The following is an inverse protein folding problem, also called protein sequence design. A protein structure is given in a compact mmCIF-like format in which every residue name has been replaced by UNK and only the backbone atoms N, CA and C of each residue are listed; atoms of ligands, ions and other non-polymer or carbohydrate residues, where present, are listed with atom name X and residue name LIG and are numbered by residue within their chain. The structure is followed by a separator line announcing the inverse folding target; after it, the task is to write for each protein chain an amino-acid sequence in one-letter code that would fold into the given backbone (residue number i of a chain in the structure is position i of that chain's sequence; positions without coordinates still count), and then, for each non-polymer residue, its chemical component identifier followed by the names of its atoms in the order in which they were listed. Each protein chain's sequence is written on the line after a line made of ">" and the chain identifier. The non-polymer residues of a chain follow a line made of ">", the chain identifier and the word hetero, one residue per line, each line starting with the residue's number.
data_IF_096302170342
#
_entry.id   IF_096302170342
#
_cell.length_a   1.000
_cell.length_b   1.000
_cell.length_c   1.000
_cell.angle_alpha   90.00
_cell.angle_beta   90.00
_cell.angle_gamma   90.00
#
_symmetry.space_group_name_H-M   'P 1'
#
loop_
_entity.id
_entity.type
_entity.pdbx_description
1 polymer ?
#
# COMPACT_ATOMS: atom_id res chain seq x y z
N UNK A 1 4.42 16.24 19.31
CA UNK A 1 4.97 16.81 19.41
C UNK A 1 5.49 18.13 20.40
N UNK A 2 4.11 18.55 21.02
CA UNK A 2 4.14 19.46 22.66
C UNK A 2 5.01 18.95 23.74
N UNK A 3 4.49 18.15 23.85
CA UNK A 3 5.09 16.57 25.14
C UNK A 3 6.71 16.71 24.88
N UNK A 4 6.93 16.47 23.67
CA UNK A 4 8.56 15.98 23.36
C UNK A 4 9.09 17.86 23.86
N UNK A 5 8.75 18.70 23.74
CA UNK A 5 9.15 20.45 23.74
C UNK A 5 9.38 20.12 25.38
N UNK A 6 8.27 20.20 25.91
CA UNK A 6 8.83 20.15 27.69
C UNK A 6 9.25 19.17 28.36
N UNK A 7 9.20 17.85 28.09
CA UNK A 7 9.76 16.39 28.16
C UNK A 7 10.84 16.02 27.65
N UNK A 8 11.95 16.68 26.88
CA UNK A 8 12.85 16.26 25.63
C UNK A 8 13.85 15.23 26.30
N UNK A 9 14.29 14.64 27.59
CA UNK A 9 14.71 14.20 27.94
C UNK A 9 13.83 13.15 28.51
N UNK A 10 12.31 12.71 28.50
CA UNK A 10 11.53 11.98 28.49
C UNK A 10 10.87 10.87 27.24
N UNK A 11 11.80 12.11 26.21
CA UNK A 11 11.02 11.43 24.66
C UNK A 11 11.98 11.16 24.15
N UNK A 12 12.22 9.93 23.76
CA UNK A 12 12.94 9.00 22.55
C UNK A 12 12.23 8.78 21.19
N UNK A 13 10.79 9.45 20.76
CA UNK A 13 10.52 9.18 19.74
C UNK A 13 9.56 9.83 19.54
N UNK A 14 8.67 10.89 18.38
CA UNK A 14 7.52 11.23 18.17
C UNK A 14 7.24 11.08 16.61
N UNK A 15 5.97 10.17 16.75
CA UNK A 15 5.85 9.67 15.63
C UNK A 15 4.37 10.80 15.25
N UNK A 16 3.81 11.40 13.66
CA UNK A 16 3.02 11.84 13.90
C UNK A 16 2.20 11.43 12.57
N UNK A 17 0.77 11.24 12.25
CA UNK A 17 0.20 11.25 10.90
C UNK A 17 -0.05 12.13 10.53
N UNK A 18 -0.12 12.80 9.06
CA UNK A 18 -0.72 13.73 8.29
C UNK A 18 -0.73 14.82 9.31
N UNK A 19 0.45 15.37 10.36
CA UNK A 19 0.33 16.81 11.21
C UNK A 19 0.64 17.83 10.68
N UNK A 20 -0.19 18.76 10.80
CA UNK A 20 0.42 19.77 9.92
C UNK A 20 2.01 20.90 10.81
N UNK A 21 2.80 21.22 9.96
CA UNK A 21 3.41 22.23 9.79
C UNK A 21 3.15 23.09 11.38
N UNK A 22 4.27 24.03 11.56
CA UNK A 22 3.61 24.60 12.88
C UNK A 22 3.83 26.38 12.19
N UNK A 23 2.78 26.92 12.52
CA UNK A 23 2.46 28.32 12.20
C UNK A 23 3.36 28.98 13.02
N UNK A 24 3.35 30.40 12.57
CA UNK A 24 4.57 31.37 13.20
C UNK A 24 4.75 31.52 14.53
N UNK A 25 3.42 31.24 15.59
CA UNK A 25 3.48 30.86 16.86
C UNK A 25 4.10 30.24 17.86
N UNK A 26 4.63 28.91 17.16
CA UNK A 26 5.55 28.10 17.56
C UNK A 26 7.38 28.89 18.37
N UNK A 27 7.48 29.60 17.77
CA UNK A 27 8.25 30.68 18.32
C UNK A 27 8.18 31.17 20.10
N UNK A 28 6.59 31.77 20.16
CA UNK A 28 6.19 31.69 20.91
C UNK A 28 6.82 30.74 22.92
N UNK A 29 7.04 29.29 22.48
CA UNK A 29 7.13 28.74 23.34
C UNK A 29 8.91 28.42 23.65
N UNK A 30 9.45 28.71 22.58
CA UNK A 30 10.39 28.82 22.12
C UNK A 30 11.05 30.44 23.04
N UNK A 31 10.42 31.25 23.20
CA UNK A 31 10.85 32.71 23.93
C UNK A 31 10.11 32.44 25.14
N UNK A 32 9.07 31.54 25.54
CA UNK A 32 9.05 31.26 26.84
C UNK A 32 9.71 30.04 27.73
N UNK A 33 10.95 30.04 27.12
CA UNK A 33 11.98 28.95 27.31
C UNK A 33 12.08 27.56 27.20
N UNK A 34 11.26 27.06 26.68
CA UNK A 34 11.19 25.68 25.91
C UNK A 34 11.69 25.87 24.86
N UNK A 35 12.28 24.14 24.43
CA UNK A 35 13.61 23.91 23.61
C UNK A 35 12.97 24.10 22.07
N UNK A 36 13.42 24.14 21.11
CA UNK A 36 13.29 23.74 19.80
C UNK A 36 13.04 22.33 19.40
N UNK A 37 11.72 21.67 18.20
CA UNK A 37 11.48 20.58 18.26
C UNK A 37 12.99 19.72 17.75
N UNK A 38 13.07 18.52 18.52
CA UNK A 38 14.50 18.01 18.23
C UNK A 38 13.86 16.84 16.78
N UNK A 39 14.35 17.77 15.69
CA UNK A 39 13.70 17.16 14.32
C UNK A 39 14.32 15.58 14.42
N UNK A 40 15.83 15.21 14.87
CA UNK A 40 16.22 13.74 14.86
C UNK A 40 15.52 12.79 15.43
N UNK A 41 14.48 12.92 16.41
CA UNK A 41 13.52 12.37 17.29
C UNK A 41 11.79 12.07 16.53
N UNK A 42 11.42 12.87 15.48
CA UNK A 42 10.64 13.38 14.61
C UNK A 42 10.23 12.82 13.56
N UNK A 43 9.40 11.80 13.27
CA UNK A 43 9.14 11.07 12.17
C UNK A 43 7.64 11.59 12.20
N UNK A 44 7.72 12.26 10.69
CA UNK A 44 6.43 12.50 10.26
C UNK A 44 5.66 11.51 8.67
N UNK A 45 4.62 10.50 9.44
CA UNK A 45 3.84 10.23 8.51
C UNK A 45 2.97 11.28 7.21
N UNK A 46 3.36 11.33 6.31
CA UNK A 46 2.92 12.14 5.32
C UNK A 46 1.70 11.41 4.80
N UNK A 47 0.77 11.16 4.64
CA UNK A 47 0.02 10.21 3.56
C UNK A 47 -0.70 10.91 2.04
N UNK A 48 -0.39 10.05 1.40
CA UNK A 48 -0.80 11.44 -0.43
C UNK A 48 -1.98 11.98 0.05
N UNK A 49 -2.39 12.99 -1.04
CA UNK A 49 -3.34 13.76 -0.72
C UNK A 49 -3.89 14.35 0.29
N UNK A 50 -3.07 14.54 1.43
CA UNK A 50 -3.91 14.91 2.61
C UNK A 50 -3.17 16.39 2.76
N UNK A 51 -4.47 17.03 2.57
CA UNK A 51 -4.25 18.48 2.66
C UNK A 51 -3.57 18.97 3.99
N UNK A 52 -3.73 18.66 4.59
CA UNK A 52 -3.98 19.02 5.99
C UNK A 52 -2.09 19.25 6.74
N UNK A 53 -1.13 18.39 6.30
CA UNK A 53 0.44 18.13 6.47
C UNK A 53 1.49 19.63 5.90
N UNK A 54 0.06 19.45 4.58
CA UNK A 54 1.06 20.64 3.81
C UNK A 54 0.88 21.99 4.26
N UNK A 55 -0.64 22.21 5.09
CA UNK A 55 -0.49 24.02 5.95
C UNK A 55 0.42 23.66 7.26
N UNK A 56 1.08 24.85 7.13
CA UNK A 56 2.38 25.70 8.16
C UNK A 56 2.62 26.60 7.14
N UNK A 57 3.81 27.22 8.90
CA UNK A 57 4.78 28.81 8.29
C UNK A 57 5.97 27.66 7.34
N UNK A 58 5.94 28.77 6.18
CA UNK A 58 7.26 28.19 5.43
C UNK A 58 8.58 27.74 6.15
N UNK A 59 9.49 26.12 6.14
CA UNK A 59 9.92 25.69 6.49
C UNK A 59 10.16 25.29 8.03
N UNK A 60 8.88 25.08 8.60
CA UNK A 60 8.36 24.93 10.02
C UNK A 60 7.29 23.22 9.80
N UNK A 61 8.56 22.26 9.08
CA UNK A 61 8.07 21.31 9.45
C UNK A 61 8.75 20.34 9.83
N UNK A 62 9.29 20.27 11.23
CA UNK A 62 10.23 19.34 11.90
C UNK A 62 10.17 17.89 11.53
N UNK A 63 11.53 17.37 11.50
CA UNK A 63 11.16 16.04 11.69
C UNK A 63 11.73 15.65 9.86
N UNK A 64 11.46 14.09 10.17
CA UNK A 64 11.72 13.99 8.86
C UNK A 64 10.06 13.25 7.98
N UNK A 65 10.08 13.42 7.00
CA UNK A 65 8.83 13.46 6.42
C UNK A 65 8.97 11.97 5.69
N UNK A 66 8.24 11.02 6.10
CA UNK A 66 7.92 9.56 5.37
C UNK A 66 6.51 9.35 4.57
N UNK A 67 6.45 9.59 3.27
CA UNK A 67 5.25 9.84 2.47
C UNK A 67 4.46 8.12 2.62
N UNK A 68 3.71 8.09 2.76
CA UNK A 68 2.45 6.84 2.76
C UNK A 68 1.77 6.84 1.64
N UNK A 69 1.73 5.76 0.90
CA UNK A 69 0.36 5.27 0.62
C UNK A 69 -1.19 5.36 1.26
N UNK A 70 -1.98 6.23 0.73
CA UNK A 70 -3.36 5.80 1.22
C UNK A 70 -4.53 5.85 -0.13
N UNK A 71 -5.78 5.92 0.00
CA UNK A 71 -6.69 5.83 -0.22
C UNK A 71 -7.12 7.43 -0.60
N UNK A 72 -7.31 7.89 -1.80
CA UNK A 72 -7.16 9.63 -2.24
C UNK A 72 -8.67 9.61 -2.73
N UNK A 73 -9.35 10.19 -2.40
CA UNK A 73 -10.70 11.19 -2.94
C UNK A 73 -9.65 12.80 -3.94
N UNK A 74 -10.40 12.55 -5.42
CA UNK A 74 -10.15 13.89 -6.10
C UNK A 74 -10.70 15.38 -5.23
N UNK A 75 -9.61 16.41 -5.26
CA UNK A 75 -10.62 17.93 -4.86
C UNK A 75 -9.63 18.53 -3.38
N UNK A 76 -10.11 19.70 -3.11
CA UNK A 76 -9.43 20.55 -2.44
C UNK A 76 -10.64 20.01 -0.67
N UNK A 77 -11.65 19.91 -1.30
CA UNK A 77 -12.41 19.65 0.03
C UNK A 77 -12.45 17.90 0.93
N UNK A 78 -11.90 17.22 0.04
CA UNK A 78 -11.62 16.01 0.09
C UNK A 78 -9.94 16.09 0.59
N UNK A 79 -8.81 16.81 0.38
CA UNK A 79 -7.90 16.99 0.64
C UNK A 79 -8.13 17.18 2.32
N UNK A 80 -8.68 18.36 2.95
CA UNK A 80 -8.96 18.40 4.06
C UNK A 80 -9.71 17.53 4.45
N UNK A 81 -10.68 16.50 4.38
CA UNK A 81 -11.45 16.02 5.20
C UNK A 81 -10.95 14.32 5.09
N UNK A 82 -11.33 14.02 4.01
CA UNK A 82 -11.49 12.36 3.59
C UNK A 82 -9.95 11.74 3.46
N UNK A 83 -9.46 12.74 3.04
CA UNK A 83 -8.01 12.45 2.41
C UNK A 83 -7.10 12.71 3.79
N UNK A 84 -7.24 13.75 4.75
CA UNK A 84 -6.60 14.10 5.70
C UNK A 84 -7.07 12.83 7.30
N UNK A 85 -8.82 12.24 7.12
CA UNK A 85 -8.75 11.32 8.17
C UNK A 85 -7.85 10.16 8.37
N UNK A 86 -7.44 10.24 10.08
CA UNK A 86 -6.56 9.05 10.27
C UNK A 86 -7.11 7.69 10.32
N UNK A 87 -8.53 7.78 10.15
CA UNK A 87 -9.21 5.91 9.77
C UNK A 87 -8.37 5.50 8.84
N UNK A 88 -8.77 6.38 7.28
CA UNK A 88 -7.61 6.55 5.72
C UNK A 88 -6.17 5.74 6.02
N UNK A 89 -5.11 6.50 6.88
CA UNK A 89 -3.83 6.41 6.72
C UNK A 89 -3.90 4.97 7.96
N UNK A 90 -4.74 5.33 8.61
CA UNK A 90 -4.41 3.41 9.59
C UNK A 90 -4.64 2.38 8.90
N UNK A 91 -5.65 2.68 8.03
CA UNK A 91 -6.01 1.48 7.23
C UNK A 91 -5.00 0.88 6.04
N UNK A 92 -4.04 1.70 5.30
CA UNK A 92 -2.86 1.44 4.72
C UNK A 92 -1.86 0.64 5.82
N UNK A 93 -1.96 1.77 6.82
CA UNK A 93 -0.45 0.95 7.96
C UNK A 93 -0.90 -0.59 8.02
N UNK A 94 -2.28 -0.87 8.51
CA UNK A 94 -2.77 -2.00 8.86
C UNK A 94 -2.28 -2.93 8.13
N UNK A 95 -2.81 -2.78 6.79
CA UNK A 95 -2.33 -3.53 5.81
C UNK A 95 -0.83 -3.96 5.31
N UNK A 96 -0.46 -2.46 5.32
CA UNK A 96 1.04 -2.68 5.51
C UNK A 96 2.08 -3.57 6.55
N UNK A 97 1.52 -3.40 7.68
CA UNK A 97 1.63 -4.39 9.00
C UNK A 97 1.68 -5.71 8.56
N UNK A 98 0.60 -6.06 8.11
CA UNK A 98 -0.07 -7.61 7.66
C UNK A 98 1.02 -8.25 6.79
N UNK A 99 1.10 -7.65 5.75
CA UNK A 99 2.10 -7.82 4.00
C UNK A 99 3.73 -8.10 4.90
N UNK A 100 4.26 -7.09 6.00
CA UNK A 100 5.18 -7.25 6.24
C UNK A 100 5.34 -8.67 7.61
N UNK A 101 4.14 -9.42 7.77
CA UNK A 101 4.51 -10.71 8.35
C UNK A 101 4.93 -11.66 7.24
N UNK A 102 4.89 -11.37 6.43
CA UNK A 102 4.70 -12.21 5.51
C UNK A 102 6.41 -12.05 4.77
N UNK A 103 6.99 -11.13 5.02
CA UNK A 103 8.08 -10.57 4.17
C UNK A 103 8.72 -9.38 5.70
N UNK A 104 9.47 -9.82 6.15
CA UNK A 104 10.07 -9.16 7.25
C UNK A 104 11.00 -7.48 6.95
N UNK A 105 11.73 -7.82 5.35
CA UNK A 105 12.88 -6.93 4.89
C UNK A 105 11.57 -5.61 4.78
N UNK A 106 10.58 -6.04 4.08
CA UNK A 106 9.59 -4.30 3.76
C UNK A 106 9.26 -3.13 4.85
N UNK A 107 9.23 -4.35 6.49
CA UNK A 107 9.29 -3.60 7.79
C UNK A 107 9.96 -2.16 7.63
N UNK A 108 11.30 -1.96 6.68
CA UNK A 108 11.89 -0.29 6.91
C UNK A 108 12.29 -0.38 5.04
N UNK A 109 11.16 -0.90 4.15
CA UNK A 109 10.66 -0.40 3.19
C UNK A 109 9.13 0.04 2.50
N UNK A 110 8.94 1.01 3.12
CA UNK A 110 7.91 1.70 3.35
C UNK A 110 7.32 2.06 1.85
N UNK A 111 8.45 2.90 0.94
CA UNK A 111 8.52 2.85 0.27
C UNK A 111 7.52 1.84 -1.33
N UNK A 112 8.54 0.62 -1.12
CA UNK A 112 7.72 -0.56 -1.68
C UNK A 112 6.13 -0.78 -1.01
N UNK A 113 6.08 -1.16 0.16
CA UNK A 113 4.79 -1.26 0.73
C UNK A 113 3.69 -0.19 0.47
N UNK A 114 4.58 1.21 0.16
CA UNK A 114 3.24 2.17 -0.61
C UNK A 114 2.75 1.81 -2.01
N UNK A 115 3.88 1.46 -2.31
CA UNK A 115 3.76 1.36 -4.20
C UNK A 115 2.89 0.04 -4.57
N UNK A 116 2.62 -1.22 -3.52
CA UNK A 116 1.83 -2.47 -3.87
C UNK A 116 0.54 -1.54 -3.05
N UNK A 117 0.34 -0.76 -2.46
CA UNK A 117 -1.29 -0.01 -2.26
C UNK A 117 -1.30 1.11 -3.72
N UNK A 118 -0.58 1.50 -4.15
CA UNK A 118 -0.84 2.83 -5.13
C UNK A 118 -0.88 1.54 -6.49
N UNK A 119 -0.13 0.77 -6.58
CA UNK A 119 -0.72 -0.52 -7.97
C UNK A 119 -1.80 -1.17 -8.17
N UNK A 120 -2.35 -1.36 -6.42
CA UNK A 120 -3.53 -2.00 -6.59
C UNK A 120 -4.75 -1.62 -7.23
N UNK A 121 -5.45 -0.33 -7.19
CA UNK A 121 -6.63 -0.12 -8.00
C UNK A 121 -6.20 1.34 -8.57
N UNK A 122 -6.84 1.63 -9.81
CA UNK A 122 -6.80 2.82 -10.26
C UNK A 122 -8.30 3.94 -10.00
N UNK A 123 -9.32 3.12 -9.04
CA UNK A 123 -10.16 3.66 -7.94
C UNK A 123 -10.06 4.00 -6.45
N UNK A 124 -10.50 5.21 -6.21
CA UNK A 124 -10.36 6.05 -4.77
C UNK A 124 -10.87 4.46 -3.57
N UNK A 125 -10.77 4.27 -2.66
CA UNK A 125 -11.75 3.26 -2.06
C UNK A 125 -11.79 1.87 -2.23
N UNK A 126 -10.77 1.88 -3.43
CA UNK A 126 -10.52 -0.02 -3.78
C UNK A 126 -9.26 -0.53 -3.51
N UNK A 127 -8.09 0.54 -3.01
CA UNK A 127 -7.04 -0.36 -3.66
C UNK A 127 -6.29 -0.98 -2.48
N UNK A 128 -7.11 -0.65 -1.11
CA UNK A 128 -6.76 -1.32 0.15
C UNK A 128 -7.52 -2.98 0.09
N UNK A 129 -8.57 -3.08 -0.41
CA UNK A 129 -9.63 -4.30 -0.93
C UNK A 129 -8.92 -5.09 -1.68
N UNK A 130 -9.17 -4.33 -3.16
CA UNK A 130 -8.67 -5.24 -3.92
C UNK A 130 -6.81 -5.75 -3.52
N UNK A 131 -5.67 -5.20 -3.07
CA UNK A 131 -4.65 -5.46 -2.16
C UNK A 131 -4.88 -6.82 -1.28
N UNK A 132 -5.61 -6.44 -0.43
CA UNK A 132 -5.90 -7.24 0.49
C UNK A 132 -6.55 -8.91 0.11
N UNK A 133 -7.41 -8.55 -0.61
CA UNK A 133 -8.27 -9.80 -1.64
C UNK A 133 -7.39 -10.81 -2.16
N UNK A 134 -6.17 -9.65 -2.97
CA UNK A 134 -5.06 -10.49 -3.61
C UNK A 134 -4.09 -11.70 -2.58
N UNK A 135 -4.16 -10.93 -1.55
CA UNK A 135 -3.15 -11.63 -0.76
C UNK A 135 -4.11 -12.78 0.26
N UNK A 136 -5.11 -12.86 0.19
CA UNK A 136 -6.07 -13.66 0.65
C UNK A 136 -6.54 -14.58 -0.17
N UNK A 137 -6.87 -14.64 -1.28
CA UNK A 137 -6.87 -15.32 -2.08
C UNK A 137 -5.49 -15.76 -2.45
N UNK A 138 -4.55 -15.92 -2.49
CA UNK A 138 -3.45 -16.17 -3.08
C UNK A 138 -3.31 -17.46 -1.11
N UNK A 139 -3.19 -16.86 -0.23
CA UNK A 139 -2.95 -17.87 1.06
C UNK A 139 -3.95 -18.49 1.22
N UNK A 140 -4.85 -18.39 1.36
CA UNK A 140 -6.56 -18.79 1.90
C UNK A 140 -6.91 -19.55 1.02
N UNK A 141 -6.93 -19.31 -0.74
CA UNK A 141 -7.58 -20.45 -1.82
C UNK A 141 -8.86 -19.20 -2.06
N UNK A 142 -9.08 -19.68 -3.01
CA UNK A 142 -10.63 -19.09 -3.97
C UNK A 142 -12.01 -19.51 -3.19
N UNK A 143 -12.58 -18.67 -3.73
CA UNK A 143 -14.22 -18.36 -3.26
C UNK A 143 -14.39 -17.77 -1.79
N UNK A 144 -13.21 -17.27 -1.25
CA UNK A 144 -13.41 -16.05 -0.26
C UNK A 144 -14.62 -15.03 -0.75
N UNK A 145 -15.01 -14.72 0.35
CA UNK A 145 -16.17 -13.26 0.02
C UNK A 145 -14.88 -12.42 0.08
N UNK A 146 -15.24 -10.95 -0.94
CA UNK A 146 -14.48 -10.13 -1.20
C UNK A 146 -14.73 -9.22 -0.05
N UNK A 147 -13.63 -8.34 0.27
CA UNK A 147 -13.86 -7.46 1.26
C UNK A 147 -14.53 -6.37 0.26
N UNK A 148 -15.47 -6.03 1.57
CA UNK A 148 -16.52 -4.59 1.02
C UNK A 148 -15.85 -3.49 0.84
N UNK A 149 -16.09 -2.92 -0.43
CA UNK A 149 -15.89 -1.05 -0.80
C UNK A 149 -16.69 -0.23 0.70
N UNK A 150 -15.98 0.07 1.27
CA UNK A 150 -16.15 1.31 2.13
C UNK A 150 -15.84 3.08 1.07
N UNK A 151 -16.74 3.91 0.73
CA UNK A 151 -16.19 5.13 0.92
C UNK A 151 -16.24 6.00 1.90
N UNK A 152 -16.00 5.90 3.21
CA UNK A 152 -16.44 6.23 4.44
C UNK A 152 -15.29 6.34 5.69
N UNK A 153 -15.27 7.38 6.31
CA UNK A 153 -14.01 7.28 7.08
C UNK A 153 -15.34 6.81 8.86
N UNK A 154 -16.00 5.95 8.49
CA UNK A 154 -17.05 5.75 9.68
C UNK A 154 -16.29 4.13 10.32
N UNK A 155 -15.99 4.43 11.18
CA UNK A 155 -15.45 3.32 11.94
C UNK A 155 -15.95 1.71 12.06
N UNK A 156 -17.35 1.61 11.54
CA UNK A 156 -18.04 0.72 11.81
C UNK A 156 -18.39 0.10 10.15
N UNK A 157 -18.22 0.85 9.66
CA UNK A 157 -18.25 0.37 7.82
C UNK A 157 -17.25 -0.33 8.20
N UNK A 158 -16.26 -0.10 8.55
CA UNK A 158 -14.27 -0.17 8.24
C UNK A 158 -14.50 -2.02 8.87
N UNK A 159 -15.07 -2.40 9.84
CA UNK A 159 -14.76 -3.47 10.50
C UNK A 159 -14.96 -4.63 9.72
N UNK A 160 -15.76 -5.32 8.42
CA UNK A 160 -14.91 -5.95 7.60
C UNK A 160 -13.83 -6.22 6.94
N UNK A 161 -13.09 -5.25 6.59
CA UNK A 161 -11.95 -4.72 6.50
C UNK A 161 -10.82 -5.29 7.56
N UNK A 162 -11.13 -4.87 8.56
CA UNK A 162 -10.63 -5.27 9.65
C UNK A 162 -10.38 -6.97 10.10
N UNK A 163 -11.44 -7.55 9.86
CA UNK A 163 -11.70 -8.73 10.08
C UNK A 163 -11.11 -9.52 8.92
N UNK A 164 -11.13 -9.17 8.05
CA UNK A 164 -10.35 -9.89 7.11
C UNK A 164 -8.86 -9.57 6.83
N UNK A 165 -8.17 -8.52 7.28
CA UNK A 165 -7.05 -8.36 7.60
C UNK A 165 -6.73 -9.67 8.97
N UNK A 166 -7.14 -9.49 9.50
CA UNK A 166 -7.50 -10.38 11.19
C UNK A 166 -7.16 -11.91 10.89
N UNK A 167 -8.04 -12.26 9.49
CA UNK A 167 -7.96 -13.09 8.71
C UNK A 167 -6.54 -13.50 7.93
N UNK A 168 -6.43 -13.09 7.82
CA UNK A 168 -4.73 -13.18 6.81
C UNK A 168 -3.93 -13.57 7.80
N UNK A 169 -3.91 -12.81 8.93
CA UNK A 169 -3.13 -12.61 9.80
C UNK A 169 -2.74 -13.90 10.55
N UNK A 170 -4.17 -14.52 10.77
CA UNK A 170 -4.14 -15.76 11.77
C UNK A 170 -3.61 -16.52 10.38
N UNK A 171 -4.24 -16.85 9.17
CA UNK A 171 -3.58 -17.73 7.78
C UNK A 171 -2.18 -17.55 7.74
N UNK A 172 -1.95 -16.66 8.35
CA UNK A 172 -0.07 -16.64 7.55
C UNK A 172 0.59 -17.09 9.01
N UNK A 173 0.27 -17.29 10.42
CA UNK A 173 0.28 -17.64 11.62
C UNK A 173 0.44 -19.07 11.63
N UNK A 174 -0.58 -19.65 11.01
CA UNK A 174 -1.19 -20.80 11.40
C UNK A 174 -0.24 -21.62 10.33
N UNK A 175 -0.01 -20.49 8.77
CA UNK A 175 0.34 -21.38 8.11
C UNK A 175 1.66 -21.63 8.11
N UNK A 176 2.56 -21.06 8.81
CA UNK A 176 3.98 -20.99 8.94
C UNK A 176 4.81 -19.95 8.04
N UNK A 177 3.65 -19.38 7.54
CA UNK A 177 4.20 -18.18 6.54
C UNK A 177 5.01 -16.82 6.89
N UNK A 178 5.44 -16.66 8.54
CA UNK A 178 5.64 -15.81 9.00
C UNK A 178 7.43 -15.83 8.23
N UNK A 179 7.48 -14.86 7.85
CA UNK A 179 8.82 -14.53 7.41
C UNK A 179 9.35 -15.19 6.00
N UNK A 180 8.49 -16.13 6.24
CA UNK A 180 8.96 -17.20 4.68
C UNK A 180 8.89 -16.78 3.45
N UNK A 181 8.55 -15.76 3.15
CA UNK A 181 8.15 -15.44 1.84
C UNK A 181 8.96 -13.95 1.41
N UNK A 182 9.26 -13.79 -0.11
CA UNK A 182 9.83 -12.78 -0.63
C UNK A 182 8.76 -11.90 -1.48
N UNK A 183 8.09 -10.80 -0.93
CA UNK A 183 7.12 -10.04 -1.78
C UNK A 183 8.25 -9.27 -2.95
N UNK A 184 7.64 -9.18 -4.12
CA UNK A 184 7.96 -7.85 -5.28
C UNK A 184 6.80 -7.42 -6.00
N UNK A 185 6.60 -5.87 -5.37
CA UNK A 185 6.04 -5.09 -6.36
C UNK A 185 6.27 -5.38 -8.25
N UNK A 186 5.17 -5.11 -8.81
CA UNK A 186 5.19 -4.91 -10.01
C UNK A 186 4.95 -3.79 -10.38
N UNK A 187 5.18 -2.93 -9.87
CA UNK A 187 4.74 -1.16 -10.01
C UNK A 187 6.01 -0.74 -11.44
N UNK A 188 7.47 -1.17 -11.47
CA UNK A 188 8.62 -0.89 -12.27
C UNK A 188 8.73 -2.10 -12.30
N UNK A 189 7.68 -3.08 -13.31
CA UNK A 189 8.16 -3.50 -14.38
C UNK A 189 7.13 -3.61 -15.49
N UNK A 190 8.07 -3.56 -17.21
CA UNK A 190 7.25 -3.37 -18.33
C UNK A 190 6.49 -4.81 -18.45
N UNK A 191 5.89 -4.84 -19.27
CA UNK A 191 5.11 -6.01 -19.99
C UNK A 191 6.12 -6.95 -20.25
N UNK A 192 7.28 -6.67 -21.06
CA UNK A 192 8.13 -7.11 -21.41
C UNK A 192 8.63 -8.04 -20.15
N UNK A 193 8.99 -7.38 -19.35
CA UNK A 193 9.61 -8.08 -18.19
C UNK A 193 8.43 -9.00 -17.14
N UNK A 194 7.20 -8.89 -17.30
CA UNK A 194 6.57 -9.85 -16.81
C UNK A 194 6.25 -11.15 -17.42
N UNK A 195 6.33 -11.11 -18.87
CA UNK A 195 6.82 -11.86 -19.70
C UNK A 195 7.47 -12.67 -19.39
N UNK A 196 8.78 -12.19 -19.44
CA UNK A 196 10.08 -12.88 -19.42
C UNK A 196 10.11 -13.76 -17.88
N UNK A 197 9.22 -13.12 -17.08
CA UNK A 197 8.98 -13.93 -15.76
C UNK A 197 8.12 -15.45 -16.10
N UNK A 198 7.11 -14.62 -16.27
CA UNK A 198 5.94 -15.37 -16.71
C UNK A 198 6.25 -17.08 -17.12
N UNK A 199 7.30 -17.12 -18.00
CA UNK A 199 8.19 -18.01 -18.69
C UNK A 199 8.66 -19.19 -18.10
N UNK A 200 9.27 -18.67 -16.86
CA UNK A 200 9.79 -19.95 -15.64
C UNK A 200 8.92 -19.50 -14.49
N UNK A 201 7.80 -19.04 -13.90
CA UNK A 201 7.85 -18.40 -12.79
C UNK A 201 5.85 -18.73 -12.68
N UNK A 202 5.56 -20.06 -11.68
CA UNK A 202 4.22 -19.89 -11.43
C UNK A 202 3.85 -18.73 -10.93
N UNK A 203 4.71 -17.46 -9.65
CA UNK A 203 3.99 -16.82 -9.34
C UNK A 203 4.04 -15.62 -10.21
N UNK A 204 4.68 -15.14 -11.37
CA UNK A 204 4.19 -14.23 -12.21
C UNK A 204 3.24 -14.59 -13.30
N UNK A 205 3.09 -15.77 -13.32
CA UNK A 205 2.18 -16.53 -14.01
C UNK A 205 0.64 -16.40 -13.10
N UNK A 206 0.87 -16.58 -12.05
CA UNK A 206 -0.43 -16.37 -10.94
C UNK A 206 -0.85 -14.65 -10.66
N UNK A 207 0.27 -13.82 -11.02
CA UNK A 207 -0.07 -12.50 -10.75
C UNK A 207 -0.77 -12.20 -12.33
N UNK A 208 -0.07 -12.30 -13.53
CA UNK A 208 -0.94 -12.32 -14.47
C UNK A 208 -2.67 -12.97 -14.54
N UNK A 209 -2.47 -14.34 -14.27
CA UNK A 209 -4.06 -14.56 -14.16
C UNK A 209 -5.10 -13.55 -13.02
N UNK A 210 -4.61 -13.42 -11.79
CA UNK A 210 -5.05 -13.15 -10.46
C UNK A 210 -5.32 -11.59 -10.73
N UNK A 211 -4.23 -10.50 -11.64
CA UNK A 211 -4.48 -9.22 -11.83
C UNK A 211 -3.53 -8.65 -10.58
N UNK A 212 -3.42 -9.22 -10.33
CA UNK A 212 -2.40 -8.92 -8.78
C UNK A 212 -0.89 -8.02 -9.22
N UNK A 213 -0.84 -6.95 -8.65
CA UNK A 213 0.41 -5.62 -8.94
C UNK A 213 1.29 -6.35 -7.99
N UNK A 214 1.90 -7.88 -7.60
CA UNK A 214 2.45 -8.25 -6.64
C UNK A 214 2.84 -10.17 -7.19
N UNK A 215 3.80 -10.30 -6.58
CA UNK A 215 4.17 -11.54 -6.74
C UNK A 215 4.86 -12.26 -5.49
N UNK A 216 4.87 -13.39 -4.77
CA UNK A 216 5.08 -13.89 -3.73
C UNK A 216 6.10 -15.21 -3.98
N UNK A 217 7.47 -14.66 -3.85
CA UNK A 217 8.61 -16.02 -4.24
C UNK A 217 8.64 -16.43 -3.00
N UNK A 218 9.80 -17.33 -3.52
CA UNK A 218 10.14 -18.53 -2.18
C UNK A 218 9.47 -19.74 -1.30
N UNK A 219 8.19 -19.90 -2.31
CA UNK A 219 7.27 -20.68 -1.47
C UNK A 219 6.25 -21.37 -2.84
N UNK A 220 6.67 -21.99 -3.41
CA UNK A 220 5.91 -22.29 -4.66
C UNK A 220 4.59 -23.03 -4.43
N UNK A 221 4.75 -23.69 -3.30
CA UNK A 221 3.91 -24.65 -2.47
C UNK A 221 2.61 -23.72 -2.56
N UNK A 222 2.74 -22.11 -2.12
CA UNK A 222 1.10 -21.52 -2.27
C UNK A 222 0.71 -21.59 -3.56
N UNK A 223 0.76 -21.84 -4.73
CA UNK A 223 0.53 -21.70 -5.84
C UNK A 223 0.17 -22.98 -6.00
N UNK A 224 0.15 -24.34 -5.53
CA UNK A 224 -0.32 -25.31 -5.69
C UNK A 224 -1.71 -25.64 -5.70
N UNK A 225 -2.49 -25.23 -4.79
CA UNK A 225 -3.76 -24.92 -4.54
C UNK A 225 -5.06 -24.40 -5.77
N UNK A 226 -3.44 -23.40 -6.42
CA UNK A 226 -4.40 -22.56 -7.41
C UNK A 226 -3.99 -23.34 -8.98
N UNK A 227 -3.54 -24.52 -8.57
CA UNK A 227 -2.95 -24.73 -10.18
C UNK A 227 -3.22 -26.75 -10.12
N UNK A 228 -4.39 -26.83 -9.59
CA UNK A 228 -4.79 -28.48 -9.32
C UNK A 228 -5.33 -29.00 -10.65
N UNK A 229 -5.85 -28.36 -11.58
CA UNK A 229 -6.08 -28.77 -13.02
C UNK A 229 -5.09 -27.99 -13.80
N UNK A 230 -4.10 -27.80 -13.65
CA UNK A 230 -2.99 -26.92 -14.12
C UNK A 230 -3.59 -25.59 -14.99
N UNK A 231 -4.11 -24.55 -14.23
CA UNK A 231 -4.69 -23.38 -13.96
C UNK A 231 -3.24 -22.79 -14.93
N UNK A 232 -2.46 -22.50 -14.74
CA UNK A 232 -0.94 -21.62 -14.16
C UNK A 232 -0.09 -22.50 -15.30
N UNK A 233 -0.18 -23.53 -15.37
CA UNK A 233 0.73 -24.01 -16.85
C UNK A 233 0.25 -23.31 -18.39
N UNK A 234 1.59 -23.33 -18.74
CA UNK A 234 1.90 -23.38 -20.01
C UNK A 234 1.26 -24.37 -21.13
N UNK A 235 0.94 -24.14 -22.03
CA UNK A 235 0.42 -24.97 -23.11
C UNK A 235 1.38 -25.16 -23.71
N UNK A 236 1.48 -26.32 -23.95
CA UNK A 236 2.11 -27.30 -24.89
C UNK A 236 1.22 -27.85 -26.30
N UNK A 237 1.60 -27.16 -27.21
CA UNK A 237 0.97 -27.54 -28.31
C UNK A 237 1.23 -29.79 -28.76
N UNK A 238 2.08 -30.17 -28.61
CA UNK A 238 2.55 -31.26 -28.21
C UNK A 238 1.96 -32.17 -27.84
N UNK A 239 1.30 -32.19 -26.58
CA UNK A 239 0.65 -32.71 -25.50
C UNK A 239 -0.66 -32.29 -25.44
N UNK A 240 -1.21 -31.27 -26.17
CA UNK A 240 -2.07 -31.02 -25.99
C UNK A 240 -2.80 -30.44 -24.00
N UNK A 241 -1.82 -30.44 -23.48
CA UNK A 241 -1.76 -30.10 -21.81
C UNK A 241 -1.56 -28.54 -21.88
N UNK A 242 -1.87 -27.97 -20.54
CA UNK A 242 -1.80 -26.99 -19.80
C UNK A 242 -2.79 -25.48 -20.64
N UNK A 243 -2.60 -24.73 -19.98
CA UNK A 243 -3.85 -23.62 -20.79
C UNK A 243 -3.63 -22.04 -21.05
N UNK A 244 -2.22 -21.76 -20.37
CA UNK A 244 -1.81 -20.37 -20.59
C UNK A 244 -0.86 -20.47 -21.97
N UNK A 245 -1.51 -19.85 -23.21
CA UNK A 245 -0.61 -19.70 -24.09
C UNK A 245 -0.07 -18.35 -24.48
N UNK A 246 1.40 -18.20 -25.03
CA UNK A 246 2.31 -17.22 -24.88
C UNK A 246 1.00 -16.01 -25.11
N UNK A 247 0.39 -16.00 -26.32
CA UNK A 247 -0.59 -14.35 -26.82
C UNK A 247 -1.22 -14.47 -25.56
N UNK A 248 -1.85 -15.40 -24.47
CA UNK A 248 -2.36 -15.01 -23.52
C UNK A 248 -2.12 -14.23 -22.64
N UNK A 249 -1.05 -15.24 -22.52
CA UNK A 249 0.36 -14.19 -21.34
C UNK A 249 0.66 -12.75 -21.79
N UNK A 250 0.84 -12.46 -22.84
CA UNK A 250 1.05 -11.42 -23.46
C UNK A 250 0.21 -10.08 -23.37
N UNK A 251 -0.86 -10.38 -23.79
CA UNK A 251 -2.32 -9.40 -23.41
C UNK A 251 -2.49 -9.49 -22.44
N UNK A 252 -2.18 -10.52 -21.04
CA UNK A 252 -2.16 -10.07 -19.98
C UNK A 252 -1.29 -9.46 -18.81
N UNK A 253 -0.41 -10.02 -19.32
CA UNK A 253 1.21 -8.68 -18.98
C UNK A 253 0.83 -7.25 -19.27
N UNK A 254 0.26 -7.01 -20.76
CA UNK A 254 0.05 -5.63 -21.22
C UNK A 254 -1.12 -4.91 -20.41
N UNK A 255 -2.25 -5.70 -20.06
CA UNK A 255 -3.11 -5.63 -19.20
C UNK A 255 -3.06 -5.11 -17.66
N UNK A 256 -2.58 -5.82 -17.04
CA UNK A 256 -1.54 -5.59 -15.57
C UNK A 256 -0.60 -4.48 -15.93
N UNK A 257 0.15 -4.67 -16.54
CA UNK A 257 1.30 -3.57 -16.55
C UNK A 257 0.47 -1.44 -16.63
N UNK A 258 -0.49 -1.52 -17.79
CA UNK A 258 -1.37 -0.47 -18.14
C UNK A 258 -2.55 0.08 -16.86
N UNK A 259 -3.13 -1.24 -16.30
CA UNK A 259 -3.95 -0.97 -14.83
C UNK A 259 -2.84 -0.07 -13.65
N UNK A 260 -1.59 -1.05 -13.55
CA UNK A 260 -0.70 -0.28 -12.34
C UNK A 260 0.05 0.57 -13.18
N UNK A 261 0.01 1.28 -14.44
CA UNK A 261 0.76 2.65 -14.56
C UNK A 261 -0.45 3.52 -14.73
N UNK A 262 -1.56 3.20 -15.20
CA UNK A 262 -3.15 3.88 -15.01
C UNK A 262 -2.95 4.12 -13.33
N UNK A 263 -2.77 3.65 -12.54
CA UNK A 263 -3.08 3.77 -11.32
C UNK A 263 -1.91 4.43 -10.65
N UNK A 264 -0.55 4.35 -11.06
CA UNK A 264 0.27 5.34 -10.39
C UNK A 264 0.26 6.69 -11.07
N UNK A 265 -0.28 6.77 -12.42
CA UNK A 265 -0.54 8.31 -12.84
C UNK A 265 -1.79 8.74 -12.12
N UNK A 266 -2.58 8.46 -12.00
CA UNK A 266 -3.97 9.08 -11.27
C UNK A 266 -3.41 9.18 -9.62
N UNK A 267 -2.60 8.20 -9.13
CA UNK A 267 -2.25 8.65 -7.66
C UNK A 267 -1.17 10.21 -8.07
N UNK A 268 -0.50 10.38 -9.09
CA UNK A 268 0.66 11.30 -9.37
C UNK A 268 -0.40 12.78 -9.68
N UNK A 269 -1.77 12.81 -10.03
CA UNK A 269 -2.40 13.69 -10.71
C UNK A 269 -3.83 14.04 -9.04
N UNK A 270 -3.58 13.12 -8.22
CA UNK A 270 -4.77 13.44 -7.34
C UNK A 270 -3.63 13.93 -5.77
N UNK A 271 -2.06 14.08 -5.65
CA UNK A 271 -1.10 14.21 -4.90
C UNK A 271 -1.09 15.46 -4.34
N UNK A 272 -1.79 16.59 -5.95
CA UNK A 272 -1.20 17.80 -5.83
C UNK A 272 -2.96 18.70 -5.68
N UNK A 273 -3.32 18.88 -3.81
CA UNK A 273 -4.87 19.29 -3.76
C UNK A 273 -4.74 20.84 -4.14
N UNK A 274 -3.97 21.85 -4.13
CA UNK A 274 -3.49 23.58 -4.51
C UNK A 274 -3.80 23.79 -5.32
N UNK A 275 -2.54 22.76 -6.55
CA UNK A 275 -2.08 23.62 -7.76
C UNK A 275 -3.56 23.47 -8.64
N UNK A 276 -4.55 23.48 -8.72
CA UNK A 276 -6.00 23.41 -9.58
C UNK A 276 -6.55 24.87 -8.66
N UNK A 277 -6.00 25.87 -8.33
CA UNK A 277 -6.45 26.87 -7.81
C UNK A 277 -5.50 28.23 -8.22
N UNK A 278 -4.45 27.95 -8.65
CA UNK A 278 -3.66 28.90 -8.86
C UNK A 278 -3.27 29.07 -10.75
N UNK A 279 -3.89 29.50 -11.70
CA UNK A 279 -4.02 30.47 -13.01
C UNK A 279 -5.40 30.81 -13.07
#
# INVERSE_FOLDING_TARGET
>A
MLFARFFPENTGEVVTLNAPGFFTGSSLLTTLGFPPPENHKITRLEADGDGISELGASGFWPGTKVAIAQENEPGAVAAISTNHSSVNGNDALALMRVIVLLDARLDRDIATLSDLIRAASTEPGNSYEELLDGFRTLVLGKGLTATRRTTGTDPLEREPYYKHLQELETAITDGQLLNAVTIKSLSNLTAEDLIGQAHSSLAYRYALVETNPFVILGRDSLYERHNQHGELELYDSTTGTGKLTIEWLTARADLLNRQIQAALVDRALTQDPFTRFGT
#
